data_IF_896545163387
#
_entry.id   IF_896545163387
#
_cell.length_a   1.000
_cell.length_b   1.000
_cell.length_c   1.000
_cell.angle_alpha   90.00
_cell.angle_beta   90.00
_cell.angle_gamma   90.00
#
_symmetry.space_group_name_H-M   'P 1'
#
loop_
_entity.id
_entity.type
_entity.pdbx_description
1 polymer ?
#
# COMPACT_ATOMS: atom_id res chain seq x y z
N UNK A 1 -13.60 0.22 13.35
CA UNK A 1 -12.40 0.27 12.55
C UNK A 1 -11.98 1.11 11.17
N UNK A 2 -10.78 1.70 11.57
CA UNK A 2 -10.81 2.50 10.75
C UNK A 2 -10.30 2.57 9.45
N UNK A 3 -9.74 1.03 9.38
CA UNK A 3 -9.37 0.71 7.92
C UNK A 3 -9.86 -1.17 7.14
N UNK A 4 -10.18 -1.31 6.35
CA UNK A 4 -10.08 -2.66 5.53
C UNK A 4 -8.53 -2.57 5.09
N UNK A 5 -8.00 -3.48 4.64
CA UNK A 5 -6.73 -3.53 3.98
C UNK A 5 -6.59 -4.80 3.79
N UNK A 6 -5.68 -4.84 2.63
CA UNK A 6 -5.73 -6.20 1.94
C UNK A 6 -4.61 -6.36 1.12
N UNK A 7 -4.06 -7.34 0.71
CA UNK A 7 -2.82 -7.81 -0.35
C UNK A 7 -2.96 -9.15 -1.10
N UNK A 8 -3.16 -8.68 -2.30
CA UNK A 8 -3.40 -10.03 -3.02
C UNK A 8 -2.39 -10.25 -4.00
N UNK A 9 -1.61 -11.57 -3.86
CA UNK A 9 0.06 -11.78 -4.87
C UNK A 9 -0.77 -12.31 -6.04
N UNK A 10 0.40 -11.86 -6.90
CA UNK A 10 -0.06 -12.61 -8.51
C UNK A 10 1.22 -12.71 -8.85
N UNK A 11 1.23 -13.80 -9.92
CA UNK A 11 2.30 -14.06 -10.88
C UNK A 11 3.41 -12.79 -10.85
N UNK A 12 2.78 -11.92 -11.10
CA UNK A 12 3.86 -11.05 -11.54
C UNK A 12 4.23 -9.91 -10.34
N UNK A 13 3.59 -9.63 -9.38
CA UNK A 13 3.50 -8.47 -8.44
C UNK A 13 2.48 -9.17 -7.30
N UNK A 14 2.05 -7.77 -6.39
CA UNK A 14 0.90 -7.50 -5.56
C UNK A 14 -0.08 -6.27 -5.89
N UNK A 15 -0.73 -6.61 -5.17
CA UNK A 15 -1.71 -5.61 -5.65
C UNK A 15 -2.41 -5.52 -3.92
N UNK A 16 -2.39 -4.46 -3.74
CA UNK A 16 -2.27 -3.48 -2.24
C UNK A 16 -3.74 -2.59 -2.51
N UNK A 17 -4.45 -2.57 -1.29
CA UNK A 17 -6.05 -2.71 -1.37
C UNK A 17 -6.10 -1.95 0.52
N UNK A 18 -6.02 -0.45 0.51
CA UNK A 18 -6.39 -0.30 2.08
C UNK A 18 -7.68 1.09 1.94
N UNK A 19 -8.46 0.62 2.67
CA UNK A 19 -10.14 1.48 2.88
C UNK A 19 -9.52 2.78 3.94
N UNK A 20 -9.70 4.05 3.93
CA UNK A 20 -9.64 5.13 4.98
C UNK A 20 -10.25 5.96 4.34
N UNK A 21 -11.49 6.62 5.10
CA UNK A 21 -12.26 7.72 4.96
C UNK A 21 -11.11 9.11 5.22
N UNK A 22 -10.44 9.26 6.01
CA UNK A 22 -9.73 10.37 6.76
C UNK A 22 -8.65 10.69 5.95
N UNK A 23 -7.66 9.55 5.00
CA UNK A 23 -6.80 9.73 4.62
C UNK A 23 -7.21 10.50 3.20
N UNK A 24 -6.07 11.76 3.05
CA UNK A 24 -6.44 12.40 0.98
C UNK A 24 -5.55 11.51 0.94
N UNK A 25 -4.68 11.50 1.06
CA UNK A 25 -3.72 10.52 0.06
C UNK A 25 -2.91 9.57 0.97
N UNK A 26 -2.75 8.30 0.12
CA UNK A 26 -1.99 6.95 1.00
C UNK A 26 -1.05 6.72 0.10
N UNK A 27 0.20 6.03 0.82
CA UNK A 27 1.81 6.05 -0.03
C UNK A 27 1.68 4.56 0.79
N UNK A 28 2.11 3.75 -0.35
CA UNK A 28 3.04 2.55 0.13
C UNK A 28 4.54 2.28 0.00
N UNK A 29 4.86 2.23 1.08
CA UNK A 29 6.01 2.25 1.41
C UNK A 29 6.77 0.56 1.38
N UNK A 30 7.71 0.39 1.03
CA UNK A 30 8.41 -0.87 0.68
C UNK A 30 10.22 -0.99 1.21
N UNK A 31 9.98 -1.66 2.40
CA UNK A 31 11.47 -1.58 3.02
C UNK A 31 12.30 -2.98 2.77
N UNK A 32 13.42 -2.86 2.97
CA UNK A 32 14.84 -4.12 2.52
C UNK A 32 14.72 -4.61 4.08
N UNK A 33 15.49 -5.73 4.18
CA UNK A 33 15.85 -6.61 5.21
C UNK A 33 16.41 -6.06 6.47
N UNK A 34 16.75 -4.90 6.55
CA UNK A 34 17.35 -4.08 7.43
C UNK A 34 16.32 -3.05 8.19
N UNK A 35 15.39 -2.84 7.44
CA UNK A 35 14.06 -1.78 7.98
C UNK A 35 14.56 -0.51 6.90
N UNK A 36 15.31 -0.52 6.38
CA UNK A 36 15.24 1.18 4.95
C UNK A 36 14.01 0.88 4.22
N UNK A 37 13.49 2.17 4.47
CA UNK A 37 12.92 2.48 3.12
C UNK A 37 13.39 2.38 2.15
N UNK A 38 12.94 1.63 0.95
CA UNK A 38 13.44 1.80 -0.09
C UNK A 38 12.62 2.14 -1.36
N UNK A 39 11.67 2.15 -1.60
CA UNK A 39 10.23 2.96 -2.35
C UNK A 39 9.17 3.75 -1.54
N UNK A 40 9.06 4.28 -1.60
CA UNK A 40 7.61 5.14 -1.26
C UNK A 40 6.71 5.68 -2.74
N UNK A 41 5.22 4.47 -2.56
CA UNK A 41 4.76 4.95 -4.07
C UNK A 41 3.51 5.55 -3.76
N UNK A 42 2.68 6.42 -4.41
CA UNK A 42 1.49 6.96 -4.32
C UNK A 42 0.60 5.67 -4.75
N UNK A 43 -0.82 5.55 -3.77
CA UNK A 43 -1.60 5.06 -3.97
C UNK A 43 -2.83 5.37 -4.72
N UNK A 44 -3.43 4.95 -5.89
CA UNK A 44 -4.81 5.58 -6.66
C UNK A 44 -6.02 5.52 -5.89
N UNK A 45 -6.75 6.54 -5.50
CA UNK A 45 -7.83 6.77 -4.75
C UNK A 45 -8.86 6.74 -5.55
N UNK A 46 -9.62 5.16 -5.22
CA UNK A 46 -10.86 4.86 -6.20
C UNK A 46 -12.18 5.23 -5.01
N UNK A 47 -13.37 4.47 -5.24
CA UNK A 47 -14.73 4.71 -4.68
C UNK A 47 -14.35 3.86 -3.29
N UNK A 48 -15.58 4.87 -2.59
CA UNK A 48 -15.81 4.40 -1.40
C UNK A 48 -14.27 4.27 -0.32
N UNK A 49 -13.50 5.65 -0.90
CA UNK A 49 -12.18 5.71 0.07
C UNK A 49 -11.21 4.29 0.05
N UNK A 50 -11.68 3.78 -0.93
CA UNK A 50 -10.44 2.43 -1.53
C UNK A 50 -9.41 3.18 -1.76
N UNK A 51 -8.24 2.98 -1.67
CA UNK A 51 -7.24 3.32 -2.15
C UNK A 51 -6.56 2.27 -2.38
N UNK A 52 -5.71 2.14 -3.88
CA UNK A 52 -5.11 0.59 -4.36
C UNK A 52 -4.12 1.34 -4.79
N UNK A 53 -3.09 -0.19 -4.92
CA UNK A 53 -1.63 0.09 -6.22
C UNK A 53 -1.32 -1.20 -6.31
N UNK A 54 -0.85 -1.75 -7.34
CA UNK A 54 -0.59 -2.86 -8.27
C UNK A 54 1.42 -1.99 -8.52
N UNK A 55 1.62 -3.26 -7.86
CA UNK A 55 3.51 -3.48 -7.79
C UNK A 55 3.81 -4.50 -7.78
N UNK A 56 4.63 -4.54 -9.59
CA UNK A 56 5.37 -5.02 -9.91
C UNK A 56 6.41 -6.28 -9.44
N UNK A 57 7.18 -7.19 -9.69
CA UNK A 57 8.45 -8.07 -9.17
C UNK A 57 8.47 -7.66 -7.22
N UNK A 58 7.37 -7.31 -6.74
CA UNK A 58 7.35 -7.63 -5.69
C UNK A 58 7.54 -9.13 -4.78
N UNK A 59 8.08 -9.76 -4.09
CA UNK A 59 8.63 -11.14 -3.69
C UNK A 59 8.06 -11.40 -2.63
N UNK A 60 8.02 -12.62 -2.55
CA UNK A 60 7.04 -12.94 -1.13
C UNK A 60 7.96 -12.59 -0.16
N UNK A 61 7.58 -12.07 0.85
CA UNK A 61 7.60 -11.65 2.25
C UNK A 61 8.38 -10.06 2.05
N UNK A 62 8.07 -10.03 1.20
CA UNK A 62 8.50 -8.29 1.10
C UNK A 62 8.33 -7.73 2.38
N UNK A 63 8.80 -6.34 2.73
CA UNK A 63 8.15 -6.01 4.05
C UNK A 63 7.67 -4.79 2.86
N UNK A 64 6.29 -3.98 3.71
CA UNK A 64 5.73 -2.68 3.32
C UNK A 64 5.13 -2.35 4.89
N UNK A 65 4.78 -1.04 4.20
CA UNK A 65 3.75 -0.09 5.66
C UNK A 65 2.94 0.92 4.52
N UNK A 66 2.49 1.33 5.18
CA UNK A 66 1.04 2.65 4.81
C UNK A 66 1.72 3.57 5.30
N UNK A 67 1.97 4.91 5.00
CA UNK A 67 2.00 6.15 5.28
C UNK A 67 0.71 7.14 4.79
N UNK A 68 -0.13 7.48 5.64
CA UNK A 68 -1.45 8.47 5.62
C UNK A 68 -1.15 10.11 5.05
N UNK A 69 -1.55 10.56 4.72
CA UNK A 69 -1.55 12.07 4.48
C UNK A 69 -2.81 12.72 4.73
N UNK A 70 -3.17 13.24 5.70
CA UNK A 70 -4.88 13.69 5.94
C UNK A 70 -4.52 15.04 6.56
N UNK A 71 -6.36 15.79 6.93
CA UNK A 71 -5.85 16.65 8.15
C UNK A 71 -6.60 15.70 9.51
#
# INVERSE_FOLDING_TARGET
>A
MPFASGVTLTATGATFVVRSSEATKLHLCLFDQTGRETDRLPMTRGEDDLHHLFVEGIAPGARYGYRAEGT
#
